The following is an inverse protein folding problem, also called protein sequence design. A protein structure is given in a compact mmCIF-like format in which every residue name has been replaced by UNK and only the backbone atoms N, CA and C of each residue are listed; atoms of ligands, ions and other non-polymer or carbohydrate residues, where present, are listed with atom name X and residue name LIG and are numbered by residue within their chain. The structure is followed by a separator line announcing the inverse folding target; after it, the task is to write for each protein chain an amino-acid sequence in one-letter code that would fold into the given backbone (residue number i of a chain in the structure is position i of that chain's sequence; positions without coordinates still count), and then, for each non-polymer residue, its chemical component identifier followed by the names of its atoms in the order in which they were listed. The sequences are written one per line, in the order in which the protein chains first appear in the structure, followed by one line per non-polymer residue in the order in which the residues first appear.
data_IF_460687070440
#
_entry.id   IF_460687070440
#
_cell.length_a   1.000
_cell.length_b   1.000
_cell.length_c   1.000
_cell.angle_alpha   90.00
_cell.angle_beta   90.00
_cell.angle_gamma   90.00
#
_symmetry.space_group_name_H-M   'P 1'
#
loop_
_entity.id
_entity.type
_entity.pdbx_description
1 polymer ?
#
# COMPACT_ATOMS: atom_id res chain seq x y z
N UNK A 1 -12.70 36.41 58.35
CA UNK A 1 -12.18 35.31 58.35
C UNK A 1 -11.19 34.58 57.69
N UNK A 2 -10.29 34.41 58.01
CA UNK A 2 -9.28 33.35 57.62
C UNK A 2 -9.15 32.59 55.89
N UNK A 3 -8.57 32.50 55.30
CA UNK A 3 -6.84 32.67 55.36
C UNK A 3 -6.35 31.75 54.08
N UNK A 4 -5.70 31.68 53.42
CA UNK A 4 -4.32 31.07 52.49
C UNK A 4 -4.79 29.95 52.10
N UNK A 5 -4.48 29.42 51.07
CA UNK A 5 -3.16 29.91 49.82
C UNK A 5 -2.61 28.70 49.16
N UNK A 6 -2.05 28.83 47.88
CA UNK A 6 -1.28 28.11 46.97
C UNK A 6 -1.25 26.64 46.52
N UNK A 7 -0.95 26.33 45.50
CA UNK A 7 0.15 26.00 44.29
C UNK A 7 0.31 26.46 43.01
N UNK A 8 1.00 26.62 42.18
CA UNK A 8 0.99 26.05 40.54
C UNK A 8 1.93 27.13 40.11
N UNK A 9 3.05 27.32 39.94
CA UNK A 9 4.08 28.15 39.12
C UNK A 9 5.08 27.18 38.24
N UNK A 10 5.11 27.16 36.91
CA UNK A 10 5.44 26.67 36.30
C UNK A 10 6.28 27.62 35.02
N UNK A 11 7.68 27.57 35.43
CA UNK A 11 8.79 28.41 34.72
C UNK A 11 9.19 27.55 33.32
N UNK A 12 9.10 28.03 32.13
CA UNK A 12 9.68 27.52 31.07
C UNK A 12 10.94 28.74 30.94
N UNK A 13 12.20 28.12 30.92
CA UNK A 13 13.22 29.03 30.64
C UNK A 13 13.45 28.60 29.00
N UNK A 14 13.18 29.95 28.20
CA UNK A 14 13.59 29.80 26.87
C UNK A 14 15.09 30.55 26.79
N UNK A 15 15.75 29.35 25.96
CA UNK A 15 17.34 30.71 25.05
C UNK A 15 17.29 30.10 23.95
N UNK A 16 17.38 31.58 23.08
CA UNK A 16 17.63 31.43 22.15
C UNK A 16 18.88 32.58 21.37
N UNK A 17 19.30 33.26 20.47
CA UNK A 17 20.72 33.13 20.44
C UNK A 17 22.30 32.94 20.28
N UNK A 18 22.67 33.22 19.22
CA UNK A 18 22.28 33.74 17.65
C UNK A 18 23.30 33.44 16.56
N UNK A 19 22.98 33.92 15.67
CA UNK A 19 24.45 33.35 14.38
C UNK A 19 25.10 35.22 13.97
N UNK A 20 26.22 34.66 13.90
CA UNK A 20 26.94 36.02 13.28
C UNK A 20 27.82 35.46 11.77
N UNK A 21 27.09 36.22 10.81
CA UNK A 21 27.59 35.72 9.92
C UNK A 21 29.28 36.75 9.84
N UNK A 22 30.16 36.33 9.02
CA UNK A 22 31.16 37.55 8.50
C UNK A 22 31.52 36.63 7.23
N UNK A 23 31.47 37.22 5.99
CA UNK A 23 32.50 37.46 4.63
C UNK A 23 33.66 38.00 4.65
N UNK A 24 34.26 37.81 3.88
CA UNK A 24 35.62 38.26 3.06
C UNK A 24 36.80 38.18 2.95
N UNK A 25 37.76 37.03 1.90
CA UNK A 25 38.83 37.28 1.55
C UNK A 25 39.64 38.81 0.96
N UNK A 26 41.41 38.74 1.11
CA UNK A 26 41.76 38.03 -0.11
C UNK A 26 43.21 37.87 -0.46
N UNK A 27 43.84 37.18 -1.05
CA UNK A 27 45.42 37.03 -1.31
C UNK A 27 46.57 36.84 -0.85
N UNK A 28 47.07 35.92 -1.64
CA UNK A 28 48.34 35.91 -2.11
C UNK A 28 50.13 36.62 -1.18
N UNK A 29 50.64 35.20 -1.17
CA UNK A 29 51.88 35.59 -2.19
C UNK A 29 52.38 34.14 -2.33
N UNK A 30 53.10 33.43 -3.41
CA UNK A 30 54.46 33.16 -3.90
C UNK A 30 55.44 32.48 -3.23
N UNK A 31 56.20 31.48 -3.76
CA UNK A 31 57.20 31.14 -4.99
C UNK A 31 57.37 29.68 -5.84
N UNK A 32 57.22 29.83 -6.81
CA UNK A 32 58.01 29.13 -8.08
C UNK A 32 58.47 27.51 -7.66
N UNK A 33 58.27 26.70 -8.27
CA UNK A 33 59.51 26.32 -9.90
C UNK A 33 58.74 25.49 -10.39
N UNK A 34 59.05 26.23 -12.19
CA UNK A 34 58.81 25.47 -13.10
C UNK A 34 59.38 24.03 -13.33
N UNK A 35 58.85 22.83 -13.68
CA UNK A 35 59.82 22.23 -15.04
C UNK A 35 58.92 21.42 -15.91
N UNK A 36 58.65 21.66 -17.12
CA UNK A 36 58.39 21.17 -18.00
C UNK A 36 58.44 19.18 -18.29
N UNK A 37 57.69 18.73 -18.75
CA UNK A 37 57.69 18.35 -20.15
C UNK A 37 57.11 16.26 -19.98
N UNK A 38 56.03 15.55 -20.05
CA UNK A 38 55.73 15.68 -21.94
C UNK A 38 54.15 15.10 -22.12
N UNK A 39 53.76 15.89 -22.89
CA UNK A 39 52.57 15.05 -23.98
C UNK A 39 51.71 13.70 -23.58
N UNK A 40 50.27 13.68 -23.98
CA UNK A 40 49.37 13.01 -24.57
C UNK A 40 49.44 11.89 -25.17
N UNK A 41 48.35 10.77 -24.79
CA UNK A 41 47.78 10.63 -26.10
C UNK A 41 46.30 10.12 -25.44
N UNK A 42 45.13 10.51 -26.73
CA UNK A 42 43.80 10.43 -26.46
C UNK A 42 43.75 9.59 -27.36
N UNK A 43 43.02 8.02 -27.28
CA UNK A 43 42.53 7.54 -27.95
C UNK A 43 40.85 7.01 -27.41
N UNK A 44 39.86 8.08 -28.53
CA UNK A 44 38.35 7.48 -28.26
C UNK A 44 38.10 6.25 -28.71
N UNK A 45 36.81 6.05 -28.30
CA UNK A 45 35.76 5.33 -28.84
C UNK A 45 35.75 3.83 -29.65
N UNK A 46 35.18 2.94 -29.14
CA UNK A 46 34.18 2.02 -29.50
C UNK A 46 32.89 1.84 -28.22
N UNK A 47 32.20 2.14 -28.61
CA UNK A 47 30.88 1.70 -28.19
C UNK A 47 30.01 0.19 -28.81
N UNK A 48 29.97 -0.35 -27.76
CA UNK A 48 29.35 -1.76 -27.46
C UNK A 48 28.53 -1.81 -26.81
N UNK A 49 27.08 -1.65 -26.65
CA UNK A 49 26.17 -2.33 -26.02
C UNK A 49 26.15 -3.53 -25.66
N UNK A 50 25.97 -3.42 -23.97
CA UNK A 50 25.63 -4.88 -22.94
C UNK A 50 24.01 -3.86 -22.94
N UNK A 51 23.27 -4.42 -23.47
CA UNK A 51 21.79 -4.40 -23.36
C UNK A 51 21.50 -4.91 -21.72
N UNK A 52 21.20 -3.80 -20.76
CA UNK A 52 20.17 -4.01 -19.87
C UNK A 52 18.76 -4.63 -19.78
N UNK A 53 18.95 -5.47 -20.18
CA UNK A 53 17.65 -6.33 -19.97
C UNK A 53 17.75 -6.89 -18.47
N UNK A 54 17.96 -5.69 -17.07
CA UNK A 54 17.60 -5.89 -15.84
C UNK A 54 16.26 -6.20 -15.91
N UNK A 55 15.71 -7.99 -15.85
CA UNK A 55 14.56 -8.36 -14.96
C UNK A 55 14.86 -7.75 -13.61
N UNK A 56 14.27 -6.93 -12.58
CA UNK A 56 14.14 -6.81 -11.12
C UNK A 56 14.07 -8.18 -11.33
N UNK A 57 14.94 -8.68 -10.34
CA UNK A 57 14.56 -9.69 -9.06
C UNK A 57 14.22 -9.17 -7.96
N UNK A 58 12.98 -8.95 -7.85
CA UNK A 58 12.23 -8.41 -6.80
C UNK A 58 13.11 -8.51 -5.35
N UNK A 59 13.79 -8.00 -5.16
CA UNK A 59 14.54 -8.31 -3.52
C UNK A 59 13.27 -8.84 -2.58
N UNK A 60 13.53 -9.49 -1.61
CA UNK A 60 12.73 -9.84 -0.52
C UNK A 60 11.80 -8.42 0.35
N UNK A 61 10.37 -8.62 0.16
CA UNK A 61 10.05 -7.42 0.54
C UNK A 61 9.86 -7.34 2.10
N UNK A 62 10.16 -6.08 1.93
CA UNK A 62 10.28 -5.64 3.95
C UNK A 62 9.10 -5.77 4.68
N UNK A 63 8.67 -5.38 5.86
CA UNK A 63 7.56 -5.44 6.63
C UNK A 63 6.61 -4.58 6.29
N UNK A 64 6.96 -3.39 5.75
CA UNK A 64 6.32 -2.07 5.37
C UNK A 64 5.97 -2.55 3.92
N UNK A 65 6.19 -2.91 2.77
CA UNK A 65 6.00 -3.74 1.81
C UNK A 65 4.61 -4.57 1.78
N UNK A 66 5.20 -5.85 2.85
CA UNK A 66 3.77 -6.54 2.93
C UNK A 66 2.96 -5.94 3.77
N UNK A 67 2.52 -5.36 4.72
CA UNK A 67 2.11 -4.34 5.06
C UNK A 67 0.86 -3.71 4.61
N UNK A 68 2.04 -3.00 3.07
CA UNK A 68 1.04 -2.28 2.17
C UNK A 68 0.08 -3.26 0.98
N UNK A 69 1.08 -3.99 0.60
CA UNK A 69 0.28 -5.26 -0.12
C UNK A 69 -1.14 -5.85 0.25
N UNK A 70 -0.89 -6.02 1.94
CA UNK A 70 -2.33 -7.06 2.48
C UNK A 70 -3.05 -5.68 2.76
N UNK A 71 -2.95 -4.17 3.04
CA UNK A 71 -4.16 -3.50 2.44
C UNK A 71 -4.84 -3.09 1.67
N UNK A 72 -3.86 -3.22 0.63
CA UNK A 72 -4.25 -3.04 -0.69
C UNK A 72 -5.23 -4.27 -1.14
N UNK A 73 -4.55 -5.54 -0.60
CA UNK A 73 -5.42 -6.79 -0.77
C UNK A 73 -6.88 -6.47 -0.42
N UNK A 74 -6.81 -6.29 0.95
CA UNK A 74 -7.82 -6.21 1.90
C UNK A 74 -8.86 -5.68 1.54
N UNK A 75 -8.51 -4.04 0.83
CA UNK A 75 -9.73 -3.65 -0.25
C UNK A 75 -9.88 -4.15 -0.98
N UNK A 76 -8.91 -4.50 -2.28
CA UNK A 76 -9.58 -5.71 -3.28
C UNK A 76 -10.42 -6.21 -2.75
N UNK A 77 -10.38 -7.24 -1.40
CA UNK A 77 -10.96 -8.80 -1.82
C UNK A 77 -12.69 -7.77 -0.82
N UNK A 78 -12.59 -6.44 -0.14
CA UNK A 78 -13.55 -5.87 0.58
C UNK A 78 -14.58 -5.71 -0.55
N UNK A 79 -14.57 -5.41 -2.15
CA UNK A 79 -15.24 -4.99 -2.64
C UNK A 79 -15.91 -6.36 -3.22
N UNK A 80 -15.96 -7.70 -2.86
CA UNK A 80 -16.27 -8.80 -2.89
C UNK A 80 -17.33 -9.41 -1.85
N UNK A 81 -16.66 -8.72 -0.66
CA UNK A 81 -17.14 -9.91 0.60
C UNK A 81 -17.89 -8.23 1.25
N UNK A 82 -18.04 -7.21 1.86
CA UNK A 82 -18.30 -6.14 2.43
C UNK A 82 -18.92 -5.43 1.31
N UNK A 83 -18.86 -4.67 0.57
CA UNK A 83 -19.40 -3.86 0.10
C UNK A 83 -19.01 -3.49 -1.19
N UNK A 84 -19.23 -3.43 -2.26
CA UNK A 84 -19.37 -3.08 -3.71
C UNK A 84 -18.58 -1.65 -4.05
N UNK A 85 -17.44 -1.56 -4.28
CA UNK A 85 -16.51 -0.25 -4.36
C UNK A 85 -17.22 0.93 -3.47
N UNK A 86 -16.82 0.99 -2.53
CA UNK A 86 -17.68 2.38 -2.18
C UNK A 86 -16.32 3.43 -1.69
N UNK A 87 -16.12 4.94 -1.89
CA UNK A 87 -15.77 5.25 -1.60
C UNK A 87 -16.63 6.81 -1.26
N UNK A 88 -15.99 7.11 -0.47
CA UNK A 88 -16.45 8.52 0.47
C UNK A 88 -16.35 9.86 -0.49
N UNK A 89 -17.46 10.54 -0.83
CA UNK A 89 -17.22 11.42 -1.52
C UNK A 89 -18.72 11.94 -2.91
N UNK A 90 -18.92 13.01 -3.01
CA UNK A 90 -20.53 13.36 -3.80
C UNK A 90 -20.13 12.57 -5.03
N UNK A 91 -18.85 12.04 -5.52
CA UNK A 91 -18.80 11.28 -7.13
C UNK A 91 -18.22 9.90 -6.98
N UNK A 92 -18.82 9.45 -6.00
CA UNK A 92 -18.14 8.01 -5.73
C UNK A 92 -17.92 6.96 -6.67
N UNK A 93 -17.19 5.89 -6.38
CA UNK A 93 -16.57 5.22 -7.91
C UNK A 93 -17.71 4.48 -8.39
N UNK A 94 -18.74 4.53 -8.81
CA UNK A 94 -19.78 3.93 -9.11
C UNK A 94 -20.40 5.49 -10.18
N UNK A 95 -20.81 4.91 -11.33
CA UNK A 95 -21.98 6.16 -12.17
C UNK A 95 -22.97 5.51 -12.03
N UNK A 96 -24.01 5.99 -11.29
CA UNK A 96 -25.30 4.70 -11.26
C UNK A 96 -26.33 5.71 -12.43
N UNK A 97 -25.64 6.71 -13.11
CA UNK A 97 -26.41 7.16 -14.80
C UNK A 97 -26.01 6.28 -15.96
N UNK A 98 -24.66 5.42 -16.26
CA UNK A 98 -24.65 4.39 -17.19
C UNK A 98 -24.25 3.30 -16.08
N UNK A 99 -25.65 2.31 -16.98
CA UNK A 99 -26.32 1.02 -16.31
C UNK A 99 -25.98 0.08 -17.55
N UNK A 100 -26.15 -1.40 -17.03
CA UNK A 100 -26.44 -2.04 -18.00
C UNK A 100 -27.69 -3.03 -17.74
N UNK A 101 -28.06 -3.61 -17.91
CA UNK A 101 -28.95 -5.01 -17.79
C UNK A 101 -28.79 -6.28 -18.60
N UNK A 102 -28.19 -7.09 -18.01
CA UNK A 102 -27.89 -8.60 -18.34
C UNK A 102 -28.67 -9.50 -17.18
N UNK A 103 -29.04 -10.81 -17.75
CA UNK A 103 -29.78 -11.62 -16.95
C UNK A 103 -30.80 -11.25 -15.80
N UNK A 104 -31.54 -9.88 -16.63
CA UNK A 104 -32.57 -9.35 -15.25
C UNK A 104 -31.70 -8.49 -13.67
N UNK A 105 -30.44 -8.90 -14.19
CA UNK A 105 -29.37 -7.79 -13.07
C UNK A 105 -29.13 -6.48 -13.65
N UNK A 106 -29.44 -5.23 -12.82
CA UNK A 106 -28.71 -4.22 -13.04
C UNK A 106 -27.61 -3.78 -12.58
N UNK A 107 -26.40 -3.49 -13.44
CA UNK A 107 -24.99 -3.16 -12.91
C UNK A 107 -24.38 -1.78 -13.62
N UNK A 108 -23.85 -1.09 -13.24
CA UNK A 108 -23.48 0.40 -13.18
C UNK A 108 -21.97 0.68 -13.45
N UNK A 109 -21.77 1.49 -14.17
CA UNK A 109 -20.10 1.81 -14.18
C UNK A 109 -19.21 2.10 -12.93
N UNK A 110 -18.69 1.47 -13.17
CA UNK A 110 -17.22 1.97 -12.60
C UNK A 110 -15.98 2.63 -13.00
N UNK A 111 -15.77 3.48 -12.12
CA UNK A 111 -15.14 4.69 -12.63
C UNK A 111 -13.66 4.99 -12.31
N UNK A 112 -13.35 3.85 -10.98
CA UNK A 112 -11.98 3.63 -10.33
C UNK A 112 -11.21 2.89 -11.19
N UNK A 113 -11.57 2.02 -12.51
CA UNK A 113 -10.73 1.56 -13.40
C UNK A 113 -11.48 2.29 -14.55
N UNK A 114 -10.03 2.49 -15.34
CA UNK A 114 -10.74 2.78 -16.54
C UNK A 114 -10.80 2.15 -17.72
N UNK A 115 -10.66 0.75 -17.78
CA UNK A 115 -11.20 -0.75 -18.17
C UNK A 115 -11.00 -1.87 -17.43
N UNK A 116 -12.09 -2.96 -17.88
CA UNK A 116 -11.90 -3.93 -17.16
C UNK A 116 -10.73 -4.92 -17.23
N UNK A 117 -9.72 -4.42 -17.90
CA UNK A 117 -8.22 -4.52 -17.89
C UNK A 117 -7.41 -4.20 -16.49
N UNK A 118 -7.60 -3.13 -16.74
CA UNK A 118 -6.83 -2.50 -14.92
C UNK A 118 -7.16 -3.30 -14.27
N UNK A 119 -8.81 -3.78 -13.89
CA UNK A 119 -9.41 -4.43 -12.55
C UNK A 119 -8.58 -5.49 -12.36
N UNK A 120 -8.39 -6.60 -13.62
CA UNK A 120 -7.81 -7.33 -13.41
C UNK A 120 -6.65 -7.79 -13.40
N UNK A 121 -5.64 -6.53 -13.67
CA UNK A 121 -4.30 -5.97 -13.41
C UNK A 121 -3.89 -5.93 -12.36
N UNK A 122 -5.75 -4.92 -11.54
CA UNK A 122 -5.02 -4.96 -9.81
C UNK A 122 -5.46 -5.98 -9.10
N UNK A 123 -6.26 -6.81 -9.60
CA UNK A 123 -6.50 -8.02 -8.91
C UNK A 123 -5.17 -8.54 -9.21
N UNK A 124 -4.78 -9.13 -10.02
CA UNK A 124 -3.65 -10.39 -10.35
C UNK A 124 -1.76 -9.43 -9.51
N UNK A 125 -2.07 -8.27 -9.30
CA UNK A 125 -0.98 -7.55 -9.14
C UNK A 125 -1.48 -7.87 -7.05
N UNK A 126 -2.13 -8.57 -6.52
CA UNK A 126 -2.74 -9.21 -5.27
C UNK A 126 -2.76 -10.20 -5.19
N UNK A 127 -3.28 -11.00 -5.65
CA UNK A 127 -3.51 -12.27 -5.43
C UNK A 127 -3.45 -12.98 -6.33
N UNK A 128 -3.02 -14.77 -6.07
CA UNK A 128 -2.65 -15.92 -7.33
C UNK A 128 -4.08 -15.93 -7.73
N UNK A 129 -4.36 -16.48 -9.22
CA UNK A 129 -4.95 -17.19 -10.08
C UNK A 129 -6.64 -17.77 -8.85
N UNK A 130 -5.66 -18.70 -8.30
CA UNK A 130 -6.59 -19.58 -7.11
C UNK A 130 -7.55 -18.74 -6.12
N UNK A 131 -6.76 -17.36 -6.17
CA UNK A 131 -7.95 -16.38 -4.56
C UNK A 131 -8.40 -15.66 -5.59
N UNK A 132 -8.25 -15.27 -6.77
CA UNK A 132 -8.81 -14.31 -7.82
C UNK A 132 -10.25 -15.25 -7.93
N UNK A 133 -10.22 -16.79 -8.69
CA UNK A 133 -11.04 -17.07 -8.89
C UNK A 133 -12.34 -17.38 -7.84
N UNK A 134 -11.28 -17.72 -6.55
CA UNK A 134 -12.35 -17.75 -5.51
C UNK A 134 -13.15 -16.36 -5.24
N UNK A 135 -12.73 -15.18 -5.00
CA UNK A 135 -13.17 -13.68 -4.60
C UNK A 135 -14.39 -13.95 -5.80
N UNK A 136 -14.42 -14.31 -7.19
CA UNK A 136 -15.44 -13.92 -8.24
C UNK A 136 -16.29 -15.21 -7.89
N UNK A 137 -16.01 -16.09 -7.52
CA UNK A 137 -16.87 -17.56 -7.52
C UNK A 137 -17.99 -17.49 -6.23
N UNK A 138 -16.79 -16.18 -5.00
CA UNK A 138 -18.38 -15.77 -3.99
C UNK A 138 -19.36 -15.48 -4.50
N UNK A 139 -19.33 -14.24 -5.22
CA UNK A 139 -20.22 -13.40 -6.03
C UNK A 139 -20.46 -13.27 -7.36
N UNK A 140 -20.42 -14.57 -7.94
CA UNK A 140 -20.09 -14.55 -9.43
C UNK A 140 -21.13 -13.83 -10.26
N UNK A 141 -22.07 -12.86 -9.58
CA UNK A 141 -22.57 -11.88 -10.85
C UNK A 141 -22.68 -10.73 -10.44
N UNK A 142 -21.41 -9.86 -9.42
CA UNK A 142 -21.21 -9.19 -8.35
C UNK A 142 -20.19 -7.99 -10.03
N UNK A 143 -19.53 -8.25 -10.73
CA UNK A 143 -18.73 -7.55 -11.28
C UNK A 143 -18.99 -8.13 -13.14
N UNK A 144 -18.98 -7.26 -14.09
CA UNK A 144 -19.34 -7.80 -15.24
C UNK A 144 -18.43 -6.97 -16.71
N UNK A 145 -17.64 -7.48 -17.16
CA UNK A 145 -17.07 -6.38 -18.58
C UNK A 145 -18.18 -6.02 -19.29
N UNK A 146 -18.12 -4.75 -19.84
CA UNK A 146 -19.58 -4.67 -20.82
C UNK A 146 -18.17 -3.57 -21.61
N UNK A 147 -18.02 -3.53 -22.94
CA UNK A 147 -16.76 -2.65 -24.02
C UNK A 147 -15.60 -2.88 -23.39
N UNK A 148 -15.48 -3.16 -22.60
CA UNK A 148 -13.86 -3.44 -22.48
C UNK A 148 -13.83 -2.33 -20.84
N UNK A 149 -15.41 -1.82 -20.69
CA UNK A 149 -15.29 -1.55 -19.08
C UNK A 149 -15.56 -2.10 -17.69
N UNK A 150 -15.71 -1.81 -16.72
CA UNK A 150 -15.71 -2.56 -15.68
C UNK A 150 -17.44 -1.84 -15.21
N UNK A 151 -17.89 -3.08 -15.12
CA UNK A 151 -19.63 -2.51 -14.08
C UNK A 151 -19.55 -3.41 -13.04
N UNK A 152 -20.16 -2.41 -12.01
CA UNK A 152 -20.64 -3.59 -10.61
C UNK A 152 -22.26 -3.69 -10.41
N UNK A 153 -22.43 -4.26 -9.67
CA UNK A 153 -23.69 -4.35 -8.77
C UNK A 153 -23.86 -3.58 -7.64
N UNK A 154 -24.42 -3.07 -7.05
CA UNK A 154 -24.39 -1.86 -6.25
C UNK A 154 -24.86 -2.70 -4.80
N UNK A 155 -24.39 -3.10 -3.64
CA UNK A 155 -24.30 -4.15 -2.47
C UNK A 155 -23.53 -3.93 -1.41
N UNK A 156 -24.45 -3.31 -0.25
CA UNK A 156 -23.83 -3.35 1.12
C UNK A 156 -24.01 -4.52 2.18
N UNK A 157 -22.73 -5.43 2.51
CA UNK A 157 -23.29 -6.58 2.96
C UNK A 157 -22.68 -6.34 4.81
N UNK A 158 -22.23 -5.31 4.79
CA UNK A 158 -21.94 -4.36 6.38
C UNK A 158 -20.37 -5.17 6.49
N UNK A 159 -19.87 -4.48 7.63
CA UNK A 159 -18.41 -4.95 8.33
C UNK A 159 -18.96 -5.68 9.67
N UNK A 160 -18.71 -6.51 9.88
CA UNK A 160 -18.40 -7.66 11.44
C UNK A 160 -18.16 -6.44 12.34
N UNK A 161 -19.05 -5.67 13.29
CA UNK A 161 -19.03 -4.79 14.19
C UNK A 161 -18.04 -5.51 15.35
N UNK A 162 -18.16 -6.58 15.79
CA UNK A 162 -17.41 -7.45 16.49
C UNK A 162 -15.71 -7.61 16.41
N UNK A 163 -15.71 -6.96 15.20
CA UNK A 163 -14.02 -7.12 15.16
C UNK A 163 -13.16 -5.68 15.30
N UNK A 164 -12.07 -5.55 16.06
CA UNK A 164 -11.39 -4.31 16.20
C UNK A 164 -9.99 -4.32 15.58
N UNK A 165 -9.15 -3.77 16.45
CA UNK A 165 -7.82 -3.32 15.98
C UNK A 165 -7.17 -4.84 15.41
N UNK A 166 -6.48 -4.22 14.27
CA UNK A 166 -5.51 -5.15 13.64
C UNK A 166 -3.62 -5.41 14.19
N UNK A 167 -2.83 -5.98 14.48
CA UNK A 167 -1.85 -5.60 14.66
C UNK A 167 -1.73 -6.66 13.49
N UNK A 168 -0.30 -6.74 13.08
CA UNK A 168 1.15 -7.69 12.23
C UNK A 168 2.06 -8.37 12.98
N UNK A 169 2.26 -9.40 12.69
CA UNK A 169 3.27 -9.83 12.69
C UNK A 169 4.04 -10.58 11.45
N UNK A 170 5.45 -10.84 11.35
CA UNK A 170 6.04 -11.29 10.17
C UNK A 170 7.05 -12.50 10.22
N UNK A 171 6.34 -13.50 9.15
CA UNK A 171 7.31 -14.43 9.12
C UNK A 171 7.98 -14.94 7.73
N UNK A 172 9.34 -14.45 8.03
CA UNK A 172 9.86 -15.23 6.79
C UNK A 172 10.33 -16.47 6.22
N UNK A 173 9.54 -16.99 5.70
CA UNK A 173 9.78 -18.08 5.85
C UNK A 173 11.03 -18.87 5.12
N UNK A 174 11.13 -18.46 3.60
CA UNK A 174 11.82 -18.65 2.62
C UNK A 174 12.12 -17.50 2.30
N UNK A 175 12.97 -17.64 0.62
CA UNK A 175 13.02 -16.33 -0.15
C UNK A 175 12.12 -16.06 -1.03
N UNK A 176 10.80 -16.89 -1.25
CA UNK A 176 9.59 -17.10 -1.98
C UNK A 176 8.89 -17.14 -1.30
N UNK A 177 8.77 -16.96 0.17
CA UNK A 177 7.25 -16.74 0.79
C UNK A 177 7.91 -16.30 2.25
N UNK A 178 6.54 -15.37 2.48
CA UNK A 178 6.37 -14.77 3.40
C UNK A 178 5.18 -14.92 3.83
N UNK A 179 4.95 -15.08 5.26
CA UNK A 179 3.40 -15.31 6.31
C UNK A 179 3.36 -14.11 7.15
N UNK A 180 1.88 -13.36 6.81
CA UNK A 180 1.70 -12.15 7.59
C UNK A 180 0.91 -12.50 8.35
N UNK A 181 0.98 -12.77 9.77
CA UNK A 181 -0.10 -13.19 10.56
C UNK A 181 -0.49 -11.39 10.72
N UNK A 182 -2.31 -11.56 10.88
CA UNK A 182 -2.88 -10.82 11.14
C UNK A 182 -3.81 -10.93 12.84
N UNK A 183 -3.18 -10.38 13.37
CA UNK A 183 -3.95 -10.91 14.91
C UNK A 183 -5.22 -9.69 14.98
N UNK A 184 -6.46 -10.01 15.19
CA UNK A 184 -7.50 -9.09 15.10
C UNK A 184 -8.62 -9.04 16.41
N UNK A 185 -8.53 -8.06 17.33
CA UNK A 185 -9.52 -7.79 18.25
C UNK A 185 -10.94 -8.29 18.06
N UNK A 186 -11.28 -9.29 18.46
CA UNK A 186 -12.95 -9.88 19.29
C UNK A 186 -13.29 -9.21 20.60
N UNK A 187 -14.40 -8.58 19.83
CA UNK A 187 -15.12 -7.59 21.02
C UNK A 187 -16.24 -8.46 21.78
N UNK A 188 -16.65 -8.10 22.82
CA UNK A 188 -18.01 -8.66 23.51
C UNK A 188 -18.96 -8.06 22.61
N UNK A 189 -20.20 -8.40 22.78
CA UNK A 189 -21.72 -8.19 22.28
C UNK A 189 -21.79 -7.12 22.84
N UNK A 190 -21.53 -6.18 24.05
CA UNK A 190 -22.20 -4.80 24.36
C UNK A 190 -20.91 -4.12 24.30
N UNK A 191 -19.83 -4.48 23.42
CA UNK A 191 -18.69 -3.80 22.98
C UNK A 191 -18.02 -2.74 23.65
N UNK A 192 -17.73 -2.89 25.09
CA UNK A 192 -17.48 -2.55 25.94
C UNK A 192 -15.85 -3.53 26.12
N UNK A 193 -15.42 -4.59 25.95
CA UNK A 193 -14.40 -4.86 26.24
C UNK A 193 -13.96 -5.64 24.90
N UNK A 194 -12.56 -6.13 24.75
CA UNK A 194 -12.01 -6.90 24.13
C UNK A 194 -12.13 -8.27 24.47
N UNK A 195 -12.64 -9.57 23.70
CA UNK A 195 -12.85 -10.60 24.37
C UNK A 195 -11.64 -11.86 24.48
N UNK A 196 -11.28 -11.57 23.03
CA UNK A 196 -10.33 -12.16 22.56
C UNK A 196 -9.40 -11.71 21.51
N UNK A 197 -8.87 -12.23 20.93
CA UNK A 197 -7.66 -11.36 19.46
C UNK A 197 -7.99 -13.13 18.78
N UNK A 198 -8.01 -13.18 17.58
CA UNK A 198 -8.26 -14.15 16.46
C UNK A 198 -6.75 -13.92 15.69
N UNK A 199 -5.84 -14.88 15.33
CA UNK A 199 -4.66 -14.93 14.61
C UNK A 199 -5.20 -15.03 13.08
N UNK A 200 -5.17 -14.51 12.02
CA UNK A 200 -5.24 -15.42 10.76
C UNK A 200 -3.79 -15.39 9.87
N UNK A 201 -3.48 -15.95 9.17
CA UNK A 201 -2.07 -16.04 8.20
C UNK A 201 -2.96 -15.98 6.41
N UNK A 202 -1.73 -15.35 6.36
CA UNK A 202 -1.99 -14.84 4.83
C UNK A 202 -0.63 -15.06 4.13
N UNK A 203 -0.17 -16.25 3.70
CA UNK A 203 1.09 -16.16 2.55
C UNK A 203 0.80 -15.57 1.47
N UNK A 204 2.22 -15.01 1.29
CA UNK A 204 2.55 -13.85 0.74
C UNK A 204 3.84 -14.49 -0.30
N UNK A 205 3.57 -14.76 -1.34
CA UNK A 205 4.83 -15.67 -2.37
C UNK A 205 5.07 -14.78 -3.53
N UNK A 206 6.23 -15.23 -3.69
CA UNK A 206 6.89 -14.80 -5.06
C UNK A 206 6.46 -15.92 -6.29
N UNK A 207 5.77 -15.76 -7.24
CA UNK A 207 5.12 -16.11 -8.36
C UNK A 207 5.22 -15.27 -9.91
N UNK A 208 6.50 -16.25 -10.58
CA UNK A 208 6.48 -14.88 -11.88
C UNK A 208 6.80 -14.21 -11.59
N UNK A 209 7.90 -13.73 -10.75
CA UNK A 209 8.87 -12.09 -10.48
C UNK A 209 7.62 -11.28 -9.90
N UNK A 210 6.30 -11.89 -9.56
CA UNK A 210 5.54 -10.60 -8.19
C UNK A 210 5.56 -11.64 -7.41
N UNK A 211 4.90 -10.67 -6.30
CA UNK A 211 4.64 -10.94 -5.17
C UNK A 211 3.21 -11.08 -4.88
N UNK A 212 2.12 -11.91 -4.47
CA UNK A 212 0.99 -11.86 -4.27
C UNK A 212 0.47 -12.88 -3.20
N UNK A 213 -0.72 -12.87 -2.73
CA UNK A 213 -1.21 -13.91 -1.67
C UNK A 213 -2.29 -15.05 -2.22
N UNK A 214 -1.61 -16.07 -1.48
CA UNK A 214 -1.98 -17.40 -2.32
C UNK A 214 -2.96 -17.52 -1.78
N UNK A 215 -3.53 -17.34 -0.21
CA UNK A 215 -4.41 -17.42 0.73
C UNK A 215 -4.99 -15.93 1.25
N UNK A 216 -6.48 -16.17 1.06
CA UNK A 216 -6.81 -14.77 1.67
C UNK A 216 -7.79 -14.47 2.78
N UNK A 217 -8.24 -15.55 3.84
CA UNK A 217 -9.06 -15.72 4.47
C UNK A 217 -9.90 -14.37 4.84
N UNK A 218 -11.26 -14.61 5.55
CA UNK A 218 -12.04 -13.87 5.49
C UNK A 218 -11.98 -13.43 6.62
N UNK A 219 -11.84 -12.25 7.09
CA UNK A 219 -11.81 -11.87 8.92
C UNK A 219 -12.96 -11.24 9.12
N UNK A 220 -13.91 -12.30 9.43
CA UNK A 220 -15.45 -12.22 10.10
C UNK A 220 -15.61 -12.47 11.96
#
# INVERSE_FOLDING_TARGET
MRKNGWIGLIVLLAVSFGAVSCTVEPDADVHKTQTEESINNENEHSAANDTENGAKEESKPTEDDVVKAYQKAREAASWFRIASMLEDGSDGPIDMSDRVVENDLTYFRVKRFDSYADFSDHLTSCFSDEVIESLLSYNGTMYIEHNGLLYGRFGMRGTNVFMGEETYDIEYVNDETVHLLVKVERWEQDLTKVKEHQTFLFPYEQREGKWVFTDFPEIR
#
